data_IF_944887539810
#
_entry.id   IF_944887539810
#
_cell.length_a   1.000
_cell.length_b   1.000
_cell.length_c   1.000
_cell.angle_alpha   90.00
_cell.angle_beta   90.00
_cell.angle_gamma   90.00
#
_symmetry.space_group_name_H-M   'P 1'
#
loop_
_entity.id
_entity.type
_entity.pdbx_description
1 polymer ?
#
# COMPACT_ATOMS: atom_id res chain seq x y z
N UNK A 1 1.48 8.57 -10.27
CA UNK A 1 1.02 9.95 -11.33
C UNK A 1 1.68 11.09 -11.27
N UNK A 2 3.06 11.11 -10.69
CA UNK A 2 3.79 12.35 -10.88
C UNK A 2 4.45 12.67 -11.61
N UNK A 3 5.11 11.85 -12.99
CA UNK A 3 5.56 12.12 -13.89
C UNK A 3 4.53 13.30 -14.79
N UNK A 4 3.25 13.09 -14.90
CA UNK A 4 2.05 13.06 -15.76
C UNK A 4 1.29 14.43 -14.80
N UNK A 5 1.66 14.66 -14.24
CA UNK A 5 0.92 15.57 -13.41
C UNK A 5 1.13 16.48 -12.82
N UNK A 6 1.90 17.32 -13.93
CA UNK A 6 3.07 18.64 -13.86
C UNK A 6 1.91 20.08 -13.94
N UNK A 7 2.00 20.86 -13.67
CA UNK A 7 1.62 22.00 -13.75
C UNK A 7 0.90 22.53 -15.09
N UNK A 8 1.67 22.29 -16.18
CA UNK A 8 1.14 21.63 -17.94
C UNK A 8 0.17 21.68 -18.24
N UNK A 9 -0.39 20.60 -16.68
CA UNK A 9 -1.87 19.50 -17.05
C UNK A 9 -2.70 19.96 -16.41
N UNK A 10 -2.63 20.29 -14.74
CA UNK A 10 -2.82 20.35 -14.04
C UNK A 10 -2.71 22.01 -13.26
N UNK A 11 -3.45 22.93 -14.08
CA UNK A 11 -3.25 24.26 -13.83
C UNK A 11 -3.42 24.72 -11.98
N UNK A 12 -4.13 23.70 -11.50
CA UNK A 12 -4.37 24.16 -9.68
C UNK A 12 -2.72 23.97 -9.33
N UNK A 13 -1.66 23.25 -9.79
CA UNK A 13 -0.31 23.11 -9.10
C UNK A 13 0.67 24.81 -9.51
N UNK A 14 0.03 25.57 -10.70
CA UNK A 14 0.91 26.97 -10.97
C UNK A 14 0.55 28.38 -9.78
N UNK A 15 1.77 28.28 -9.51
CA UNK A 15 2.20 29.35 -8.55
C UNK A 15 1.33 30.85 -9.38
N UNK A 16 -0.28 30.75 -8.66
CA UNK A 16 -1.08 32.10 -8.43
C UNK A 16 -0.52 33.20 -7.93
N UNK A 17 -0.08 34.48 -8.46
CA UNK A 17 0.72 35.53 -8.31
C UNK A 17 -0.36 36.39 -8.48
N UNK A 18 -1.38 36.43 -9.25
CA UNK A 18 -2.32 37.17 -10.01
C UNK A 18 -3.76 36.77 -9.68
N UNK A 19 -4.51 37.55 -9.07
CA UNK A 19 -6.28 36.96 -8.97
C UNK A 19 -6.24 36.38 -7.56
N UNK A 20 -7.26 35.01 -7.37
CA UNK A 20 -7.71 34.51 -6.21
C UNK A 20 -6.29 32.75 -6.36
N UNK A 21 -5.57 33.12 -5.29
CA UNK A 21 -4.36 31.68 -5.04
C UNK A 21 -5.40 30.77 -5.67
N UNK A 22 -5.29 29.50 -6.04
CA UNK A 22 -5.68 28.37 -6.60
C UNK A 22 -5.06 27.88 -4.91
N UNK A 23 -5.61 26.73 -4.70
CA UNK A 23 -6.10 25.77 -3.79
C UNK A 23 -4.85 25.18 -3.15
N UNK A 24 -3.55 24.84 -3.77
CA UNK A 24 -2.38 24.18 -3.79
C UNK A 24 -1.17 25.32 -3.96
N UNK A 25 -1.38 26.90 -4.20
CA UNK A 25 -0.85 28.08 -3.67
C UNK A 25 -1.53 28.15 -2.65
N UNK A 26 -2.13 28.15 -1.92
CA UNK A 26 -2.72 28.54 -0.49
C UNK A 26 -2.05 27.81 0.78
N UNK A 27 -2.09 26.63 0.25
CA UNK A 27 -1.79 25.45 1.58
C UNK A 27 -0.13 25.00 1.35
N UNK A 28 0.82 25.82 0.35
CA UNK A 28 2.05 25.81 -0.13
C UNK A 28 2.21 24.40 -0.96
N UNK A 29 1.31 23.75 -1.03
CA UNK A 29 1.38 22.73 -2.49
C UNK A 29 2.25 22.65 -3.07
N UNK A 30 1.78 23.94 -3.94
CA UNK A 30 2.65 23.98 -5.49
C UNK A 30 3.82 24.57 -5.48
N UNK A 31 4.60 24.97 -3.99
CA UNK A 31 5.83 25.07 -4.07
C UNK A 31 6.48 23.74 -4.11
N UNK A 32 6.16 22.45 -3.42
CA UNK A 32 6.99 21.81 -2.76
C UNK A 32 6.75 20.51 -3.77
N UNK A 33 5.66 20.20 -4.61
CA UNK A 33 5.15 19.44 -5.41
C UNK A 33 5.31 19.81 -7.15
N UNK A 34 5.81 21.32 -7.09
CA UNK A 34 5.60 21.46 -8.90
C UNK A 34 6.43 20.83 -10.08
N UNK A 35 7.53 20.96 -9.48
CA UNK A 35 8.93 20.02 -10.23
C UNK A 35 9.10 18.78 -10.11
N UNK A 36 8.91 18.60 -8.65
CA UNK A 36 9.75 17.46 -7.79
C UNK A 36 8.50 16.47 -7.18
N UNK A 37 7.36 16.64 -7.90
CA UNK A 37 6.22 15.64 -7.70
C UNK A 37 6.70 13.60 -7.42
N UNK A 38 7.30 13.53 -8.62
CA UNK A 38 7.99 12.06 -8.51
C UNK A 38 8.65 12.04 -7.58
N UNK A 39 9.61 12.90 -6.89
CA UNK A 39 10.27 12.85 -5.48
C UNK A 39 9.46 12.18 -4.82
N UNK A 40 8.49 13.28 -4.50
CA UNK A 40 7.50 13.33 -3.41
C UNK A 40 6.83 12.02 -3.22
N UNK A 41 6.22 11.66 -4.90
CA UNK A 41 5.76 10.08 -4.78
C UNK A 41 6.92 8.86 -4.79
N UNK A 42 7.80 9.01 -4.78
CA UNK A 42 8.90 7.84 -4.45
C UNK A 42 9.18 7.79 -2.84
N UNK A 43 9.00 9.51 -2.16
CA UNK A 43 9.09 9.08 -0.60
C UNK A 43 7.72 8.38 -0.33
N UNK A 44 6.65 9.28 -0.68
CA UNK A 44 5.78 8.22 -0.26
C UNK A 44 5.30 6.68 -0.03
N UNK A 45 5.72 6.13 -1.74
CA UNK A 45 5.87 4.78 -1.40
C UNK A 45 7.03 4.33 -0.51
N UNK A 46 7.98 4.69 -0.10
CA UNK A 46 8.96 4.50 0.70
C UNK A 46 8.38 4.14 2.15
N UNK A 47 7.55 5.69 2.51
CA UNK A 47 7.02 5.64 3.57
C UNK A 47 6.17 4.01 3.54
N UNK A 48 4.68 3.73 3.10
CA UNK A 48 4.04 3.11 2.40
C UNK A 48 4.77 1.64 2.61
N UNK A 49 5.33 1.13 2.24
CA UNK A 49 6.42 -0.04 2.39
C UNK A 49 6.77 -0.32 3.59
N UNK A 50 7.61 1.11 3.86
CA UNK A 50 8.27 0.76 5.57
C UNK A 50 7.29 0.56 6.49
N UNK A 51 6.12 1.20 6.07
CA UNK A 51 4.65 1.22 7.65
C UNK A 51 4.28 -0.23 6.83
N UNK A 52 3.80 -0.47 5.85
CA UNK A 52 2.86 -2.16 5.70
C UNK A 52 4.08 -3.30 6.09
N UNK A 53 5.55 -3.46 5.88
CA UNK A 53 6.45 -4.98 6.30
C UNK A 53 6.32 -4.51 7.69
N UNK A 54 6.95 -3.41 8.16
CA UNK A 54 7.10 -3.50 9.58
C UNK A 54 5.55 -3.53 10.43
N UNK A 55 4.29 -3.41 9.95
CA UNK A 55 3.16 -2.96 10.93
C UNK A 55 2.76 -4.50 10.74
N UNK A 56 2.75 -4.83 9.39
CA UNK A 56 2.65 -6.65 9.36
C UNK A 56 3.57 -7.42 10.02
N UNK A 57 4.31 -7.09 10.26
CA UNK A 57 5.91 -8.26 10.70
C UNK A 57 5.28 -8.30 12.28
N UNK A 58 5.00 -6.84 13.07
CA UNK A 58 4.75 -6.82 14.42
C UNK A 58 3.43 -8.02 14.45
N UNK A 59 2.52 -7.21 13.77
CA UNK A 59 0.81 -8.22 13.92
C UNK A 59 1.54 -9.32 13.58
N UNK A 60 2.07 -9.73 13.09
CA UNK A 60 2.50 -11.38 12.44
C UNK A 60 2.66 -11.93 13.62
N UNK A 61 3.74 -11.59 14.28
CA UNK A 61 4.90 -11.50 15.06
C UNK A 61 3.90 -12.04 16.72
N UNK A 62 3.31 -10.98 16.97
CA UNK A 62 2.37 -11.07 17.93
C UNK A 62 1.30 -12.62 17.43
N UNK A 63 0.45 -12.44 16.77
CA UNK A 63 -0.69 -13.65 16.58
C UNK A 63 0.48 -15.03 16.43
N UNK A 64 1.22 -14.75 15.64
CA UNK A 64 2.57 -16.12 16.28
C UNK A 64 2.32 -16.62 17.75
N UNK A 65 2.49 -15.65 18.46
CA UNK A 65 3.26 -15.68 19.71
C UNK A 65 1.64 -16.22 20.37
N UNK A 66 0.66 -15.32 20.28
CA UNK A 66 -0.48 -15.78 21.29
C UNK A 66 -1.42 -16.56 20.77
N UNK A 67 -1.82 -16.77 19.68
CA UNK A 67 -2.94 -17.74 18.83
C UNK A 67 -2.20 -19.30 18.00
N UNK A 68 -1.08 -18.83 17.61
CA UNK A 68 -0.13 -19.69 16.22
C UNK A 68 -0.61 -18.96 14.95
N UNK A 69 -0.02 -18.13 13.76
CA UNK A 69 -0.07 -18.33 12.96
C UNK A 69 -0.31 -19.18 11.53
N UNK A 70 0.46 -20.39 11.91
CA UNK A 70 0.77 -21.59 10.64
C UNK A 70 0.23 -22.67 11.36
N UNK A 71 -0.36 -23.68 10.80
CA UNK A 71 -1.26 -24.86 11.04
C UNK A 71 0.55 -25.50 11.09
N UNK A 72 0.14 -26.62 11.94
CA UNK A 72 1.64 -27.78 11.96
C UNK A 72 1.87 -28.14 10.56
N UNK A 73 3.24 -28.91 10.16
CA UNK A 73 3.58 -29.10 9.06
C UNK A 73 2.60 -30.36 8.49
N UNK A 74 2.43 -31.23 9.69
CA UNK A 74 1.39 -32.27 9.25
C UNK A 74 0.57 -32.39 8.77
N UNK A 75 -0.61 -31.32 9.32
CA UNK A 75 -2.25 -30.93 8.61
C UNK A 75 -1.77 -30.11 7.59
N UNK A 76 -0.62 -29.26 7.36
CA UNK A 76 -0.55 -28.44 5.76
C UNK A 76 -0.21 -29.83 4.94
N UNK A 77 0.92 -30.42 5.33
CA UNK A 77 1.09 -31.87 3.95
C UNK A 77 -0.15 -32.44 3.51
N UNK A 78 -1.39 -33.12 4.66
CA UNK A 78 -2.21 -33.68 4.32
C UNK A 78 -3.10 -32.81 3.43
N UNK A 79 -3.34 -31.62 3.94
CA UNK A 79 -4.05 -30.91 3.40
C UNK A 79 -4.89 -30.01 3.68
N UNK A 80 -4.99 -28.62 3.69
CA UNK A 80 -5.79 -27.72 4.59
C UNK A 80 -7.37 -27.86 3.98
N UNK A 81 -8.01 -27.82 3.27
CA UNK A 81 -9.67 -28.64 2.48
C UNK A 81 -9.70 -29.64 3.45
N UNK A 82 -9.17 -31.15 3.78
CA UNK A 82 -9.47 -31.88 4.20
C UNK A 82 -9.41 -31.53 5.19
N UNK A 83 -8.24 -31.06 6.25
CA UNK A 83 -8.32 -30.95 7.66
C UNK A 83 -9.36 -29.63 8.22
N UNK A 84 -9.47 -28.90 7.40
CA UNK A 84 -10.10 -27.74 7.98
C UNK A 84 -11.31 -27.39 7.47
N UNK A 85 -11.65 -27.55 6.45
CA UNK A 85 -13.25 -27.64 5.57
C UNK A 85 -13.99 -28.89 5.32
N UNK A 86 -13.32 -30.04 5.52
CA UNK A 86 -13.62 -31.43 5.81
C UNK A 86 -14.24 -32.18 3.83
N UNK A 87 -13.46 -31.14 3.04
CA UNK A 87 -13.47 -30.90 1.52
C UNK A 87 -12.50 -31.54 0.45
N UNK A 88 -12.64 -31.87 -0.50
CA UNK A 88 -11.75 -32.70 -1.46
C UNK A 88 -11.64 -31.21 -2.17
N UNK A 89 -10.55 -30.64 -2.25
CA UNK A 89 -10.82 -29.49 -3.27
C UNK A 89 -10.64 -30.04 -4.85
N UNK A 90 -10.84 -31.11 -4.97
CA UNK A 90 -10.93 -32.01 -6.15
C UNK A 90 -11.38 -33.33 -6.14
N UNK A 91 -12.76 -33.80 -6.71
CA UNK A 91 -13.01 -34.59 -7.24
C UNK A 91 -11.98 -35.37 -7.62
N UNK A 92 -11.40 -36.71 -7.15
CA UNK A 92 -10.30 -37.31 -8.15
C UNK A 92 -10.69 -38.68 -8.85
N UNK A 93 -12.18 -39.02 -8.41
CA UNK A 93 -13.06 -40.05 -9.19
C UNK A 93 -13.25 -40.16 -10.61
N UNK A 94 -12.34 -41.06 -11.18
CA UNK A 94 -12.83 -41.61 -12.47
C UNK A 94 -13.00 -43.00 -12.07
#
# INVERSE_FOLDING_TARGET
>A
TGLLATASVNPNLLLSVTGPPDPATRNGLARIVGHTLWLEQLKAIGITIVLAVIGSAIIGAVVRGVIGLRITPEIERQGLDINQHGEEGYMTTT
#
